data_IF_046835751231
#
_entry.id   IF_046835751231
#
_cell.length_a   1.000
_cell.length_b   1.000
_cell.length_c   1.000
_cell.angle_alpha   90.00
_cell.angle_beta   90.00
_cell.angle_gamma   90.00
#
_symmetry.space_group_name_H-M   'P 1'
#
loop_
_entity.id
_entity.type
_entity.pdbx_description
1 polymer ?
#
# COMPACT_ATOMS: atom_id res chain seq x y z
N UNK A 1 -61.40 -5.86 -0.86
CA UNK A 1 -60.26 -6.53 -1.84
C UNK A 1 -58.78 -6.47 -0.89
N UNK A 2 -58.65 -7.48 -0.07
CA UNK A 2 -57.63 -7.95 -0.53
C UNK A 2 -56.20 -7.55 -0.09
N UNK A 3 -55.07 -7.76 0.51
CA UNK A 3 -53.85 -8.61 0.68
C UNK A 3 -52.59 -7.51 0.52
N UNK A 4 -52.31 -7.13 1.53
CA UNK A 4 -50.99 -7.86 2.04
C UNK A 4 -49.45 -7.30 1.14
N UNK A 5 -48.47 -6.57 2.00
CA UNK A 5 -46.98 -7.09 2.09
C UNK A 5 -46.55 -6.65 0.72
N UNK A 6 -45.70 -5.04 0.41
CA UNK A 6 -44.82 -5.06 -0.46
C UNK A 6 -43.61 -5.78 0.67
N UNK A 7 -42.87 -6.68 0.78
CA UNK A 7 -42.40 -7.23 0.20
C UNK A 7 -40.28 -6.72 0.68
N UNK A 8 -40.09 -7.37 1.17
CA UNK A 8 -38.37 -7.56 1.53
C UNK A 8 -37.72 -7.07 0.28
N UNK A 9 -36.81 -5.68 0.03
CA UNK A 9 -35.39 -5.96 -0.70
C UNK A 9 -34.66 -6.49 0.27
N UNK A 10 -34.12 -7.33 -0.05
CA UNK A 10 -33.14 -8.63 0.69
C UNK A 10 -31.89 -8.50 -0.85
N UNK A 11 -31.13 -7.61 -0.71
CA UNK A 11 -29.90 -7.00 -1.45
C UNK A 11 -28.50 -6.78 -0.51
N UNK A 12 -27.75 -7.93 0.02
CA UNK A 12 -27.04 -8.41 -0.58
C UNK A 12 -25.90 -7.28 -0.73
N UNK A 13 -24.96 -6.68 0.32
CA UNK A 13 -23.69 -6.23 -0.13
C UNK A 13 -22.81 -7.09 1.59
N UNK A 14 -23.04 -8.61 1.73
CA UNK A 14 -21.91 -9.01 2.03
C UNK A 14 -20.50 -8.72 1.94
N UNK A 15 -20.37 -7.78 2.54
CA UNK A 15 -18.94 -7.46 2.51
C UNK A 15 -18.11 -8.17 2.69
N UNK A 16 -17.89 -9.30 2.16
CA UNK A 16 -17.00 -10.30 1.60
C UNK A 16 -15.52 -9.05 2.00
N UNK A 17 -15.11 -9.21 3.62
CA UNK A 17 -13.97 -9.29 3.83
C UNK A 17 -12.94 -10.38 3.29
N UNK A 18 -12.97 -10.93 2.32
CA UNK A 18 -12.35 -11.11 1.29
C UNK A 18 -10.49 -10.73 2.11
N UNK A 19 -10.14 -11.69 2.82
CA UNK A 19 -8.60 -11.70 3.52
C UNK A 19 -7.87 -11.26 2.43
N UNK A 20 -8.04 -9.96 2.03
CA UNK A 20 -6.74 -9.29 1.07
C UNK A 20 -5.33 -9.95 1.69
N UNK A 21 -5.19 -11.19 1.36
CA UNK A 21 -3.54 -11.25 1.43
C UNK A 21 -2.63 -10.15 0.97
N UNK A 22 -2.23 -9.34 2.03
CA UNK A 22 -1.08 -8.17 2.06
C UNK A 22 -0.18 -8.54 0.98
N UNK A 23 -0.42 -8.29 -0.61
CA UNK A 23 1.01 -8.88 -1.04
C UNK A 23 1.51 -7.50 -0.86
N UNK A 24 2.96 -7.72 -0.19
CA UNK A 24 3.82 -7.06 0.02
C UNK A 24 5.14 -6.91 -1.44
N UNK A 25 5.35 -6.02 -2.04
CA UNK A 25 5.68 -5.33 -3.07
C UNK A 25 7.22 -5.54 -2.23
N UNK A 26 8.44 -5.42 -2.99
CA UNK A 26 9.43 -5.62 -2.15
C UNK A 26 10.19 -4.63 -3.64
N UNK A 27 10.74 -3.38 -3.04
CA UNK A 27 11.40 -2.26 -3.34
C UNK A 27 12.78 -1.96 -2.91
N UNK A 28 14.01 -2.09 -4.15
CA UNK A 28 15.18 -2.00 -3.71
C UNK A 28 15.79 -0.79 -3.98
N UNK A 29 16.16 0.00 -2.09
CA UNK A 29 16.71 1.31 -2.10
C UNK A 29 18.48 1.10 -1.73
N UNK A 30 18.98 1.97 -2.14
CA UNK A 30 20.24 1.87 -1.47
C UNK A 30 20.42 2.35 0.07
N UNK A 31 21.12 1.24 0.22
CA UNK A 31 21.28 0.32 1.95
C UNK A 31 20.23 0.01 2.56
N UNK A 32 19.05 -0.35 1.97
CA UNK A 32 18.21 -0.68 2.66
C UNK A 32 16.80 -1.42 1.37
N UNK A 33 15.86 -2.38 1.81
CA UNK A 33 14.76 -2.22 0.85
C UNK A 33 13.65 -2.62 1.52
N UNK A 34 12.53 -2.17 1.06
CA UNK A 34 11.15 -1.81 1.58
C UNK A 34 10.45 -2.77 1.31
N UNK A 35 9.72 -3.21 2.06
CA UNK A 35 8.39 -3.96 1.41
C UNK A 35 7.32 -2.81 1.83
N UNK A 36 6.41 -2.96 0.94
CA UNK A 36 5.14 -2.25 0.85
C UNK A 36 4.28 -2.77 0.50
N UNK A 37 2.71 -2.22 0.85
CA UNK A 37 1.52 -3.34 0.76
C UNK A 37 1.45 -3.02 -1.50
N UNK A 38 1.51 -4.19 -2.06
CA UNK A 38 1.32 -4.12 -3.72
C UNK A 38 0.33 -3.51 -4.30
N UNK A 39 -0.78 -3.32 -3.76
CA UNK A 39 -1.95 -1.94 -4.20
C UNK A 39 -1.52 -0.47 -4.09
N UNK A 40 -0.16 -0.73 -3.02
CA UNK A 40 0.25 0.98 -3.31
C UNK A 40 0.85 0.98 -3.78
N UNK A 41 2.39 0.21 -4.08
CA UNK A 41 3.38 0.30 -5.14
C UNK A 41 2.65 0.35 -6.61
N UNK A 42 1.65 -0.13 -7.06
CA UNK A 42 0.76 -0.53 -7.91
C UNK A 42 0.18 0.70 -8.09
N UNK A 43 -0.43 1.81 -7.30
CA UNK A 43 -1.27 2.98 -7.40
C UNK A 43 -0.03 4.27 -7.79
N UNK A 44 1.12 3.63 -7.09
CA UNK A 44 2.08 4.58 -7.60
C UNK A 44 2.87 4.41 -8.89
N UNK A 45 2.75 3.35 -9.70
CA UNK A 45 3.47 2.84 -10.88
C UNK A 45 2.06 3.11 -11.30
N UNK A 46 0.92 3.85 -11.56
CA UNK A 46 -0.47 3.93 -12.42
C UNK A 46 -0.08 5.10 -12.23
N UNK A 47 0.29 6.09 -11.09
CA UNK A 47 0.98 7.57 -11.04
C UNK A 47 1.52 8.10 -11.44
N UNK A 48 2.51 7.41 -11.99
CA UNK A 48 4.13 7.42 -12.50
C UNK A 48 4.08 7.37 -13.70
N UNK A 49 3.10 6.23 -14.49
CA UNK A 49 3.63 5.82 -15.92
C UNK A 49 4.28 5.21 -16.16
N UNK A 50 4.86 4.63 -15.05
CA UNK A 50 6.75 3.45 -15.43
C UNK A 50 6.85 2.99 -13.79
N UNK A 51 7.21 1.84 -13.75
CA UNK A 51 7.90 1.03 -12.51
C UNK A 51 8.84 1.71 -11.95
N UNK A 52 9.68 2.48 -12.99
CA UNK A 52 10.88 2.62 -12.62
C UNK A 52 10.58 4.24 -11.39
N UNK A 53 9.81 5.12 -12.13
CA UNK A 53 9.94 6.29 -11.49
C UNK A 53 8.75 5.66 -10.44
N UNK A 54 8.12 5.57 -9.97
CA UNK A 54 7.35 4.96 -8.88
C UNK A 54 8.49 4.20 -7.70
N UNK A 55 9.40 3.28 -8.15
CA UNK A 55 10.63 3.00 -7.48
C UNK A 55 10.67 3.68 -6.90
N UNK A 56 11.57 4.92 -7.76
CA UNK A 56 12.61 6.37 -7.48
C UNK A 56 11.92 7.25 -6.20
N UNK A 57 10.55 7.33 -6.74
CA UNK A 57 9.85 8.02 -5.82
C UNK A 57 9.64 7.36 -4.17
N UNK A 58 9.63 6.13 -4.50
CA UNK A 58 9.19 5.02 -2.95
C UNK A 58 10.76 5.11 -1.97
N UNK A 59 11.49 4.90 -2.74
CA UNK A 59 12.83 4.96 -2.27
C UNK A 59 13.03 6.69 -1.91
N UNK A 60 12.50 7.70 -2.46
CA UNK A 60 12.90 8.89 -2.26
C UNK A 60 11.84 9.39 -0.77
N UNK A 61 10.75 8.57 -0.69
CA UNK A 61 10.15 9.39 -0.07
C UNK A 61 10.51 8.11 1.69
N UNK A 62 11.26 7.31 1.51
CA UNK A 62 12.07 6.09 2.45
C UNK A 62 13.36 6.43 3.11
N UNK A 63 14.34 7.52 2.23
CA UNK A 63 15.19 8.09 3.06
C UNK A 63 15.42 9.46 3.31
N UNK A 64 14.36 9.68 3.46
CA UNK A 64 13.62 10.71 4.55
C UNK A 64 13.53 10.22 6.03
N UNK A 65 13.24 9.07 6.25
CA UNK A 65 13.06 8.63 7.71
C UNK A 65 14.52 8.14 7.93
N UNK A 66 14.84 8.38 9.33
CA UNK A 66 16.29 8.03 9.89
C UNK A 66 16.08 6.54 10.95
N UNK A 67 16.70 5.56 9.72
CA UNK A 67 16.70 4.26 10.66
C UNK A 67 18.02 4.42 11.72
N UNK A 68 18.06 3.66 13.12
CA UNK A 68 18.22 3.23 13.81
C UNK A 68 18.73 1.97 14.08
N UNK A 69 19.96 1.84 13.60
CA UNK A 69 20.65 0.40 13.42
C UNK A 69 19.85 -0.54 12.30
N UNK A 70 20.27 -2.03 12.67
CA UNK A 70 20.43 -3.10 11.70
C UNK A 70 18.81 -3.61 11.57
N UNK A 71 18.13 -3.46 12.57
CA UNK A 71 16.94 -4.08 12.80
C UNK A 71 15.21 -3.99 11.65
N UNK A 72 14.77 -4.52 11.43
CA UNK A 72 13.56 -3.92 10.37
C UNK A 72 12.40 -2.93 11.36
N UNK A 73 12.35 -1.76 10.86
CA UNK A 73 11.68 -0.90 11.19
C UNK A 73 10.48 -0.63 10.50
N UNK A 74 9.63 -0.13 11.33
CA UNK A 74 7.97 -0.08 10.65
C UNK A 74 7.62 1.58 10.36
N UNK A 75 7.75 2.02 9.55
CA UNK A 75 7.35 3.33 9.12
C UNK A 75 6.04 4.40 8.55
N UNK A 76 5.53 5.35 8.62
CA UNK A 76 4.76 5.90 7.55
C UNK A 76 5.24 6.71 6.76
N UNK A 77 5.52 6.79 5.53
CA UNK A 77 6.16 7.39 4.03
C UNK A 77 4.75 8.25 3.99
N UNK A 78 4.92 8.89 2.91
CA UNK A 78 4.47 9.87 2.02
C UNK A 78 5.33 10.00 0.86
N UNK A 79 4.25 9.39 -0.29
CA UNK A 79 5.18 9.12 -1.49
C UNK A 79 4.76 10.78 -2.25
N UNK A 80 5.73 11.48 -2.27
CA UNK A 80 5.38 12.51 -3.98
C UNK A 80 5.56 12.22 -5.17
N UNK A 81 5.00 12.99 -6.10
CA UNK A 81 4.01 14.06 -6.05
C UNK A 81 2.74 13.36 -6.03
N UNK A 82 2.76 11.31 -5.59
CA UNK A 82 1.37 11.44 -6.18
C UNK A 82 0.19 11.51 -4.91
N UNK A 83 0.72 11.86 -3.62
CA UNK A 83 0.39 12.34 -2.32
C UNK A 83 -0.22 11.10 -1.50
N UNK A 84 0.12 9.96 -1.88
CA UNK A 84 0.06 8.52 -1.25
C UNK A 84 0.83 8.55 0.24
N UNK A 85 -0.18 7.91 1.11
CA UNK A 85 0.26 7.75 2.37
C UNK A 85 0.15 6.30 2.82
N UNK A 86 1.52 5.63 3.42
CA UNK A 86 0.99 4.14 3.58
C UNK A 86 2.31 4.10 4.68
N UNK A 87 1.91 2.76 5.19
CA UNK A 87 3.36 2.04 6.30
C UNK A 87 4.08 1.63 5.32
N UNK A 88 5.14 1.18 5.49
CA UNK A 88 6.14 0.40 4.96
C UNK A 88 6.86 -0.47 5.91
N UNK A 89 7.95 -1.23 5.64
CA UNK A 89 9.07 -1.93 6.53
C UNK A 89 10.06 -1.61 5.81
N UNK A 90 10.89 -0.75 6.60
CA UNK A 90 12.25 -0.66 5.84
C UNK A 90 13.11 -1.79 6.70
N UNK A 91 13.75 -2.59 5.56
CA UNK A 91 14.80 -3.27 5.83
C UNK A 91 16.46 -3.39 5.54
N UNK A 92 17.13 -2.80 6.66
CA UNK A 92 19.06 -2.22 6.33
C UNK A 92 19.43 -4.09 5.66
N UNK A 93 20.27 -3.36 4.64
CA UNK A 93 20.90 -4.31 4.23
C UNK A 93 22.39 -3.70 3.94
N UNK A 94 22.98 -4.94 4.98
CA UNK A 94 24.86 -4.48 5.01
C UNK A 94 25.50 -4.19 3.60
#
# INVERSE_FOLDING_TARGET
MKLTHLSAIAAVLVMASGAAMANTKQVKCDGFVIAIADEIAMAAEENAGSMTEAEAKICEAATQISVSGDDPEVHEIVILPYEIRTTVVIIPVD
#
